data_IF_860243689704
#
_entry.id   IF_860243689704
#
_cell.length_a   1.000
_cell.length_b   1.000
_cell.length_c   1.000
_cell.angle_alpha   90.00
_cell.angle_beta   90.00
_cell.angle_gamma   90.00
#
_symmetry.space_group_name_H-M   'P 1'
#
loop_
_entity.id
_entity.type
_entity.pdbx_description
1 polymer ?
#
# COMPACT_ATOMS: atom_id res chain seq x y z
N UNK A 1 -7.95 10.24 -7.12
CA UNK A 1 -6.86 9.86 -6.50
C UNK A 1 -8.57 9.02 -5.51
N UNK A 2 -8.02 7.36 -6.14
CA UNK A 2 -9.51 6.54 -4.96
C UNK A 2 -8.74 5.87 -4.06
N UNK A 3 -9.28 6.37 -2.42
CA UNK A 3 -8.92 5.81 -1.45
C UNK A 3 -9.48 4.63 -1.19
N UNK A 4 -9.20 3.49 -0.63
CA UNK A 4 -9.76 1.79 -0.45
C UNK A 4 -9.64 1.99 0.81
N UNK A 5 -10.73 0.77 1.75
CA UNK A 5 -10.38 0.62 2.82
C UNK A 5 -10.39 -0.44 3.31
N UNK A 6 -9.43 -0.76 4.01
CA UNK A 6 -8.26 -2.60 4.21
C UNK A 6 -9.08 -2.51 5.45
N UNK A 7 -9.87 -3.67 6.23
CA UNK A 7 -9.84 -4.22 7.02
C UNK A 7 -9.03 -5.26 7.66
N UNK A 8 -8.12 -4.98 8.42
CA UNK A 8 -7.13 -6.42 9.20
C UNK A 8 -7.54 -7.05 10.21
N UNK A 9 -8.03 -8.19 10.48
CA UNK A 9 -8.53 -8.67 11.26
C UNK A 9 -7.30 -9.42 12.14
N UNK A 10 -6.78 -8.92 13.09
CA UNK A 10 -5.72 -9.79 13.35
C UNK A 10 -5.92 -9.96 15.40
N UNK A 11 -6.19 -11.44 15.63
CA UNK A 11 -6.59 -12.09 16.61
C UNK A 11 -8.08 -11.51 16.72
N UNK A 12 -8.10 -10.59 18.06
CA UNK A 12 -9.58 -10.21 18.67
C UNK A 12 -9.71 -8.56 17.71
N UNK A 13 -8.69 -7.95 17.36
CA UNK A 13 -8.51 -6.57 17.01
C UNK A 13 -8.90 -6.40 15.40
N UNK A 14 -10.29 -5.75 15.22
CA UNK A 14 -10.30 -5.49 13.93
C UNK A 14 -9.87 -3.85 13.76
N UNK A 15 -8.97 -3.60 12.91
CA UNK A 15 -8.46 -2.56 12.22
C UNK A 15 -8.67 -1.76 11.29
N UNK A 16 -9.10 -0.93 11.19
CA UNK A 16 -9.69 -0.41 9.44
C UNK A 16 -8.28 0.73 9.47
N UNK A 17 -7.79 0.56 8.03
CA UNK A 17 -6.86 1.16 7.33
C UNK A 17 -7.45 1.89 6.19
N UNK A 18 -7.49 3.02 5.77
CA UNK A 18 -7.65 3.74 4.70
C UNK A 18 -6.06 3.61 3.70
N UNK A 19 -6.22 3.23 2.67
CA UNK A 19 -4.89 3.16 1.69
C UNK A 19 -5.42 4.10 0.58
N UNK A 20 -4.77 5.12 0.23
CA UNK A 20 -4.67 5.75 -1.01
C UNK A 20 -3.56 5.70 -1.80
N UNK A 21 -3.56 5.52 -3.23
CA UNK A 21 -2.53 5.37 -3.92
C UNK A 21 -2.63 6.99 -4.69
N UNK A 22 -0.83 7.27 -4.03
CA UNK A 22 -0.82 8.89 -4.50
C UNK A 22 0.00 8.87 -6.05
N UNK A 23 0.11 9.67 -6.86
CA UNK A 23 0.65 9.85 -8.12
C UNK A 23 1.62 11.08 -8.02
N UNK A 24 2.90 10.37 -8.31
CA UNK A 24 4.07 10.63 -7.95
C UNK A 24 4.29 12.13 -8.42
N UNK A 25 4.26 13.18 -7.82
CA UNK A 25 4.72 14.35 -7.86
C UNK A 25 5.93 14.58 -6.99
N UNK A 26 6.75 14.84 -6.99
CA UNK A 26 7.92 15.41 -5.85
C UNK A 26 8.61 14.39 -5.52
N UNK A 27 9.32 13.53 -5.93
CA UNK A 27 10.20 12.73 -5.67
C UNK A 27 10.34 12.01 -4.33
N UNK A 28 9.00 11.58 -3.90
CA UNK A 28 8.91 10.63 -2.80
C UNK A 28 8.48 8.91 -3.53
N UNK A 29 9.60 8.47 -3.30
CA UNK A 29 8.86 7.03 -3.67
C UNK A 29 7.96 6.19 -3.40
N UNK A 30 7.49 6.76 -2.53
CA UNK A 30 5.99 6.00 -1.32
C UNK A 30 4.70 6.55 -1.98
N UNK A 31 4.41 5.54 -3.19
CA UNK A 31 2.96 5.12 -4.01
C UNK A 31 1.66 5.38 -2.95
N UNK A 32 2.25 4.72 -2.05
CA UNK A 32 1.25 3.85 -1.19
C UNK A 32 1.07 4.90 0.06
N UNK A 33 0.03 5.36 0.48
CA UNK A 33 -0.07 6.16 2.38
C UNK A 33 -1.07 5.33 2.81
N UNK A 34 -0.66 4.74 4.38
CA UNK A 34 -1.99 3.96 4.66
C UNK A 34 -1.83 4.96 5.75
N UNK A 35 -3.87 4.59 6.30
CA UNK A 35 -3.77 5.88 7.41
C UNK A 35 -5.05 4.64 7.90
N UNK A 36 -4.91 5.27 9.70
CA UNK A 36 -5.63 4.66 10.69
C UNK A 36 -6.13 5.40 11.12
N UNK A 37 -7.45 5.40 11.22
CA UNK A 37 -8.62 6.69 11.58
C UNK A 37 -8.17 7.95 11.48
N UNK A 38 -7.80 8.34 10.59
CA UNK A 38 -7.30 9.54 9.89
C UNK A 38 -5.75 9.69 10.43
N UNK A 39 -5.08 8.97 10.79
CA UNK A 39 -3.61 9.06 11.06
C UNK A 39 -2.75 8.56 9.91
N UNK A 40 -1.69 9.05 9.24
CA UNK A 40 -0.76 8.47 8.74
C UNK A 40 0.09 7.43 9.32
N UNK A 41 0.21 6.47 8.90
CA UNK A 41 0.61 5.25 9.78
C UNK A 41 1.87 4.27 9.28
N UNK A 42 2.00 4.27 7.79
CA UNK A 42 2.93 3.89 6.97
C UNK A 42 2.64 4.27 5.70
N UNK A 43 3.68 4.28 5.09
CA UNK A 43 3.89 3.90 3.18
C UNK A 43 4.40 3.25 2.64
N UNK A 44 3.67 3.13 1.83
CA UNK A 44 4.55 1.92 0.48
C UNK A 44 5.04 1.80 -0.85
N UNK A 45 6.10 1.45 -1.29
CA UNK A 45 6.83 1.43 -2.39
C UNK A 45 6.94 0.26 -2.93
N UNK A 46 6.32 0.55 -4.21
CA UNK A 46 6.40 -1.15 -5.72
C UNK A 46 8.45 -0.43 -5.41
N UNK A 47 8.74 -1.74 -5.68
CA UNK A 47 10.25 -1.75 -6.28
C UNK A 47 10.24 -2.39 -7.68
N UNK A 48 11.54 -2.33 -8.01
CA UNK A 48 11.99 -2.69 -9.22
C UNK A 48 11.25 -4.30 -9.61
N UNK A 49 10.89 -5.01 -8.86
CA UNK A 49 10.22 -6.21 -9.11
C UNK A 49 9.00 -6.11 -8.64
N UNK A 50 8.27 -4.49 -8.55
CA UNK A 50 6.89 -4.63 -8.60
C UNK A 50 6.74 -5.19 -7.47
N UNK A 51 7.40 -5.95 -6.25
CA UNK A 51 6.93 -5.80 -4.54
C UNK A 51 6.27 -4.83 -3.90
N UNK A 52 5.41 -4.58 -3.11
CA UNK A 52 5.49 -3.45 -1.87
C UNK A 52 6.43 -3.71 -0.54
N UNK A 53 7.19 -2.69 -0.55
CA UNK A 53 7.99 -2.44 0.09
C UNK A 53 7.62 -1.40 1.23
N UNK A 54 7.94 -1.89 2.33
CA UNK A 54 7.74 -0.54 3.29
C UNK A 54 8.59 0.74 3.24
N UNK A 55 7.69 1.70 3.01
CA UNK A 55 8.69 3.02 2.29
C UNK A 55 9.16 3.72 3.61
N UNK A 56 7.82 4.09 4.94
CA UNK A 56 7.89 4.53 5.77
C UNK A 56 7.19 3.94 6.79
N UNK A 57 7.09 3.71 8.09
CA UNK A 57 6.47 3.58 9.14
C UNK A 57 6.74 4.37 10.50
N UNK A 58 5.96 5.72 10.78
CA UNK A 58 6.70 6.56 11.20
C UNK A 58 5.78 5.73 12.72
N UNK A 59 4.58 4.85 12.74
CA UNK A 59 4.16 4.98 13.70
C UNK A 59 4.69 3.25 14.34
N UNK A 60 5.38 2.91 14.11
CA UNK A 60 6.11 1.58 14.64
C UNK A 60 5.14 0.24 14.34
N UNK A 61 4.59 0.00 13.58
CA UNK A 61 3.77 -0.98 13.19
C UNK A 61 5.04 -2.11 12.99
N UNK A 62 3.63 -3.21 13.87
CA UNK A 62 5.02 -4.70 13.83
C UNK A 62 4.89 -4.64 11.83
N UNK A 63 6.31 -5.74 12.04
CA UNK A 63 6.41 -6.03 10.41
C UNK A 63 5.31 -6.92 10.09
N UNK A 64 4.79 -8.02 11.06
CA UNK A 64 3.66 -8.79 10.75
C UNK A 64 2.74 -8.01 10.17
N UNK A 65 2.09 -6.81 10.54
CA UNK A 65 1.28 -6.09 10.18
C UNK A 65 1.68 -5.09 9.28
N UNK A 66 2.63 -4.79 9.03
CA UNK A 66 3.11 -4.13 7.55
C UNK A 66 3.15 -5.57 6.45
N UNK A 67 3.38 -6.20 6.41
CA UNK A 67 3.04 -7.48 5.62
C UNK A 67 1.99 -7.91 5.21
N UNK A 68 0.81 -7.74 6.33
CA UNK A 68 -0.48 -8.17 5.78
C UNK A 68 -1.27 -6.99 5.19
N UNK A 69 -0.79 -5.84 5.69
CA UNK A 69 -1.34 -4.75 4.73
C UNK A 69 -0.66 -4.73 3.02
N UNK A 70 0.56 -5.13 3.04
CA UNK A 70 1.42 -5.23 1.69
C UNK A 70 0.44 -5.73 0.73
N UNK A 71 0.15 -7.38 1.41
CA UNK A 71 -0.33 -8.72 0.82
C UNK A 71 -1.86 -8.01 0.76
N UNK A 72 -2.84 -7.08 1.15
CA UNK A 72 -3.88 -6.39 0.89
C UNK A 72 -3.93 -5.63 -0.37
N UNK A 73 -3.25 -4.70 -0.35
CA UNK A 73 -2.89 -3.66 -1.13
C UNK A 73 -2.39 -4.60 -2.82
N UNK A 74 -1.48 -5.50 -2.80
CA UNK A 74 -1.19 -6.06 -3.70
C UNK A 74 -2.61 -7.09 -4.17
N UNK A 75 -3.39 -7.59 -3.28
CA UNK A 75 -4.81 -8.64 -3.52
C UNK A 75 -5.73 -7.59 -4.55
N UNK A 76 -5.53 -6.38 -3.97
CA UNK A 76 -6.32 -5.12 -4.42
C UNK A 76 -6.25 -4.70 -5.62
N UNK A 77 -5.22 -4.64 -5.72
CA UNK A 77 -4.93 -4.41 -7.21
C UNK A 77 -4.00 -6.05 -8.39
N UNK A 78 -4.90 -6.65 -8.60
CA UNK A 78 -4.70 -7.80 -9.44
C UNK A 78 -4.24 -7.52 -10.68
N UNK A 79 -4.46 -6.56 -11.44
CA UNK A 79 -3.95 -5.54 -12.31
C UNK A 79 -3.25 -4.63 -12.39
N UNK A 80 -2.23 -4.87 -11.72
CA UNK A 80 -1.00 -3.70 -11.82
C UNK A 80 -0.61 -2.53 -10.96
N UNK A 81 0.84 -3.15 -10.27
CA UNK A 81 1.85 -2.30 -10.27
C UNK A 81 2.91 -2.19 -11.94
N UNK A 82 2.04 -3.14 -12.89
CA UNK A 82 2.69 -3.37 -13.31
C UNK A 82 2.05 -2.45 -15.02
N UNK A 83 1.02 -1.62 -14.79
CA UNK A 83 0.05 -1.12 -15.94
C UNK A 83 1.28 -0.37 -16.83
N UNK A 84 2.84 -0.32 -16.98
CA UNK A 84 3.39 -0.34 -18.37
C UNK A 84 3.76 -1.81 -19.18
N UNK A 85 3.00 -2.69 -18.86
CA UNK A 85 3.55 -3.91 -19.77
C UNK A 85 1.69 -4.02 -20.60
N UNK A 86 1.01 -3.41 -20.82
CA UNK A 86 0.31 -3.46 -22.09
C UNK A 86 0.15 -2.96 -22.93
N UNK A 87 1.30 -2.33 -23.37
CA UNK A 87 1.10 -1.69 -24.40
C UNK A 87 2.61 -1.65 -25.56
N UNK A 88 2.55 -3.73 -25.32
CA UNK A 88 3.69 -4.40 -26.24
C UNK A 88 3.08 -5.25 -26.94
N UNK A 89 1.91 -5.19 -27.37
CA UNK A 89 1.28 -6.09 -28.59
C UNK A 89 0.64 -5.60 -29.07
N UNK A 90 0.82 -4.56 -29.84
CA UNK A 90 -0.57 -4.28 -30.99
C UNK A 90 0.23 -5.20 -32.14
#
# INVERSE_FOLDING_TARGET
MENYQITVRKNKEVRNFEVGEYLHHDGENCKFKVFEDGKFVASFEPDEHQFLHICQNPNGLDEAMLHLLADQIESHHPYGINDNIKKIKS
#
